data_IF_962066066623
#
_entry.id   IF_962066066623
#
_cell.length_a   1.000
_cell.length_b   1.000
_cell.length_c   1.000
_cell.angle_alpha   90.00
_cell.angle_beta   90.00
_cell.angle_gamma   90.00
#
_symmetry.space_group_name_H-M   'P 1'
#
loop_
_entity.id
_entity.type
_entity.pdbx_description
1 polymer ?
#
# COMPACT_ATOMS: atom_id res chain seq x y z
N UNK A 1 0.47 -1.79 -11.52
CA UNK A 1 0.31 -0.79 -11.15
C UNK A 1 -0.31 0.52 -12.50
N UNK A 2 -0.90 1.31 -12.32
CA UNK A 2 -1.66 2.24 -12.78
C UNK A 2 -0.78 3.24 -13.48
N UNK A 3 -0.66 3.61 -15.05
CA UNK A 3 0.63 4.59 -15.31
C UNK A 3 -0.25 5.73 -16.13
N UNK A 4 0.35 6.81 -16.81
CA UNK A 4 -0.28 7.23 -17.98
C UNK A 4 0.40 6.72 -19.16
N UNK A 5 0.48 7.05 -20.17
CA UNK A 5 0.73 6.53 -21.59
C UNK A 5 1.83 6.75 -21.37
N UNK A 6 2.66 7.58 -20.80
CA UNK A 6 4.48 7.31 -20.79
C UNK A 6 5.05 6.54 -19.81
N UNK A 7 3.88 5.76 -18.90
CA UNK A 7 4.50 4.77 -17.95
C UNK A 7 4.89 5.61 -16.50
N UNK A 8 4.54 7.06 -16.74
CA UNK A 8 4.20 7.46 -15.14
C UNK A 8 3.32 6.98 -14.43
N UNK A 9 3.72 6.83 -13.05
CA UNK A 9 2.41 6.47 -12.17
C UNK A 9 1.22 7.33 -11.87
N UNK A 10 0.24 6.74 -12.22
CA UNK A 10 -0.88 7.22 -11.29
C UNK A 10 -1.69 6.19 -10.14
N UNK A 11 -1.89 7.45 -9.46
CA UNK A 11 -2.48 6.81 -7.76
C UNK A 11 -4.09 7.68 -7.71
N UNK A 12 -4.37 7.14 -6.41
CA UNK A 12 -5.51 7.83 -6.24
C UNK A 12 -5.82 9.39 -5.76
N UNK A 13 -4.60 9.90 -5.77
CA UNK A 13 -4.18 11.25 -5.50
C UNK A 13 -4.71 11.92 -7.15
N UNK A 14 -4.74 11.53 -8.40
CA UNK A 14 -4.92 11.95 -8.88
C UNK A 14 -6.27 11.77 -9.57
N UNK A 15 -6.40 9.87 -9.49
CA UNK A 15 -8.07 9.31 -9.74
C UNK A 15 -8.58 9.09 -8.50
N UNK A 16 -9.16 9.56 -7.46
CA UNK A 16 -9.76 9.13 -6.71
C UNK A 16 -10.91 7.88 -6.61
N UNK A 17 -11.33 7.89 -7.88
CA UNK A 17 -12.32 6.56 -8.01
C UNK A 17 -11.49 5.74 -8.54
N UNK A 18 -10.18 5.59 -8.70
CA UNK A 18 -9.28 4.25 -8.65
C UNK A 18 -9.72 3.38 -7.07
N UNK A 19 -10.33 3.98 -6.21
CA UNK A 19 -10.20 3.05 -5.20
C UNK A 19 -11.32 2.10 -5.09
N UNK A 20 -12.40 2.63 -6.19
CA UNK A 20 -13.91 1.56 -6.46
C UNK A 20 -13.51 0.12 -7.08
N UNK A 21 -12.39 0.34 -7.71
CA UNK A 21 -11.72 -0.94 -8.38
C UNK A 21 -11.50 -2.00 -7.63
N UNK A 22 -12.10 -2.81 -7.14
CA UNK A 22 -11.50 -4.30 -6.91
C UNK A 22 -10.92 -5.24 -7.06
N UNK A 23 -10.10 -5.73 -6.67
CA UNK A 23 -8.87 -6.51 -7.33
C UNK A 23 -9.19 -8.06 -6.59
N UNK A 24 -9.00 -8.67 -7.56
CA UNK A 24 -9.01 -10.36 -6.97
C UNK A 24 -8.10 -10.86 -7.80
N UNK A 25 -7.14 -12.11 -7.34
CA UNK A 25 -6.04 -12.29 -7.82
C UNK A 25 -5.89 -14.10 -6.97
N UNK A 26 -6.07 -14.72 -8.44
CA UNK A 26 -5.97 -16.33 -8.13
C UNK A 26 -4.19 -16.58 -8.33
N UNK A 27 -4.08 -17.97 -8.52
CA UNK A 27 -2.87 -18.95 -8.98
C UNK A 27 -2.49 -18.45 -10.32
N UNK A 28 -3.59 -17.81 -11.35
CA UNK A 28 -3.59 -17.67 -12.76
C UNK A 28 -3.93 -16.38 -13.38
N UNK A 29 -4.53 -16.06 -12.60
CA UNK A 29 -5.18 -14.73 -13.42
C UNK A 29 -5.50 -13.63 -11.91
N UNK A 30 -5.35 -12.34 -12.69
CA UNK A 30 -5.62 -10.88 -11.67
C UNK A 30 -6.89 -10.58 -12.35
N UNK A 31 -8.08 -10.05 -11.45
CA UNK A 31 -9.23 -10.07 -11.73
C UNK A 31 -9.34 -8.46 -11.12
N UNK A 32 -10.19 -7.42 -12.54
CA UNK A 32 -10.40 -5.92 -11.70
C UNK A 32 -11.84 -5.71 -11.79
N UNK A 33 -12.23 -5.85 -11.03
CA UNK A 33 -14.22 -5.62 -11.11
C UNK A 33 -14.39 -4.11 -10.85
N UNK A 34 -15.25 -3.87 -11.66
CA UNK A 34 -15.99 -2.48 -11.13
C UNK A 34 -17.67 -2.32 -11.08
N UNK A 35 -18.27 -1.88 -10.34
CA UNK A 35 -19.63 -2.13 -10.29
C UNK A 35 -20.47 -1.84 -11.44
N UNK A 36 -21.10 -2.84 -12.11
CA UNK A 36 -21.93 -3.07 -13.13
C UNK A 36 -21.00 -3.18 -14.34
N UNK A 37 -19.94 -3.42 -14.69
CA UNK A 37 -18.93 -3.86 -15.71
C UNK A 37 -18.71 -5.42 -15.56
N UNK A 38 -18.29 -5.91 -16.78
CA UNK A 38 -17.89 -6.88 -17.01
C UNK A 38 -16.22 -6.67 -16.36
N UNK A 39 -15.94 -7.91 -15.14
CA UNK A 39 -14.17 -7.69 -14.93
C UNK A 39 -13.14 -7.74 -16.14
N UNK A 40 -12.22 -7.12 -16.09
CA UNK A 40 -10.84 -7.26 -16.86
C UNK A 40 -10.35 -8.31 -16.01
N UNK A 41 -9.82 -9.48 -16.88
CA UNK A 41 -9.41 -10.55 -16.43
C UNK A 41 -7.82 -10.71 -17.56
N UNK A 42 -6.62 -11.07 -16.85
CA UNK A 42 -5.61 -10.87 -17.15
C UNK A 42 -4.74 -12.22 -16.67
N UNK A 43 -4.24 -13.02 -17.35
CA UNK A 43 -3.14 -13.59 -16.89
C UNK A 43 -1.73 -13.47 -16.66
N UNK A 44 -1.76 -13.98 -15.36
CA UNK A 44 -0.66 -14.38 -14.37
C UNK A 44 0.66 -15.03 -15.39
N UNK A 45 0.73 -15.44 -16.43
CA UNK A 45 1.56 -15.69 -16.94
C UNK A 45 1.86 -14.67 -18.05
N UNK A 46 3.26 -14.30 -18.12
CA UNK A 46 3.83 -12.98 -18.83
C UNK A 46 3.88 -13.24 -20.35
N UNK A 47 3.70 -14.13 -21.16
CA UNK A 47 4.11 -14.42 -22.35
C UNK A 47 4.96 -14.03 -23.22
N UNK A 48 4.15 -13.11 -24.10
CA UNK A 48 4.41 -12.24 -25.06
C UNK A 48 4.55 -11.34 -24.27
N UNK A 49 4.50 -10.34 -23.51
CA UNK A 49 3.74 -8.85 -22.95
C UNK A 49 5.18 -7.92 -23.49
N UNK A 50 4.79 -6.59 -23.60
CA UNK A 50 5.80 -5.56 -23.87
C UNK A 50 6.78 -4.91 -22.40
N UNK A 51 8.05 -4.97 -22.68
CA UNK A 51 8.91 -5.10 -21.85
C UNK A 51 8.83 -3.26 -21.45
N UNK A 52 8.75 -2.53 -20.52
CA UNK A 52 8.89 -0.77 -20.65
C UNK A 52 9.54 -0.82 -19.53
N UNK A 53 9.80 0.62 -19.59
CA UNK A 53 10.79 1.54 -18.62
C UNK A 53 9.53 2.17 -17.39
N UNK A 54 9.10 1.85 -16.23
CA UNK A 54 8.14 2.70 -15.60
C UNK A 54 8.64 3.15 -14.23
N UNK A 55 8.06 4.63 -14.49
CA UNK A 55 8.31 5.87 -13.57
C UNK A 55 7.75 5.43 -12.00
N UNK A 56 8.13 5.30 -11.16
CA UNK A 56 7.69 5.35 -9.78
C UNK A 56 8.04 6.64 -8.97
N UNK A 57 7.49 7.63 -8.76
CA UNK A 57 8.47 8.73 -7.81
C UNK A 57 9.65 9.56 -8.58
N UNK A 58 10.80 8.97 -8.49
CA UNK A 58 11.81 9.22 -8.94
C UNK A 58 12.48 8.06 -9.65
N UNK A 59 12.28 7.09 -9.09
CA UNK A 59 12.95 5.75 -9.77
C UNK A 59 12.34 4.91 -11.15
N UNK A 60 13.08 4.94 -12.30
CA UNK A 60 12.53 3.86 -13.04
C UNK A 60 12.67 2.50 -13.05
N UNK A 61 11.96 1.87 -12.90
CA UNK A 61 12.15 0.51 -13.26
C UNK A 61 11.51 -0.50 -14.19
N UNK A 62 11.98 -2.06 -14.62
CA UNK A 62 11.56 -2.59 -16.01
C UNK A 62 10.33 -3.29 -15.48
N UNK A 63 9.44 -3.29 -16.34
CA UNK A 63 7.56 -3.41 -16.16
C UNK A 63 7.09 -4.13 -17.26
N UNK A 64 6.03 -5.40 -17.36
CA UNK A 64 5.15 -5.74 -18.59
C UNK A 64 3.97 -4.90 -18.68
N UNK A 65 3.98 -4.65 -19.72
CA UNK A 65 2.59 -3.49 -20.05
C UNK A 65 1.43 -4.47 -20.39
N UNK A 66 0.31 -4.77 -19.63
CA UNK A 66 -0.39 -5.48 -19.82
C UNK A 66 -1.53 -5.69 -20.70
N UNK A 67 -1.34 -4.41 -21.73
CA UNK A 67 -1.79 -4.56 -23.19
C UNK A 67 -2.74 -3.62 -23.49
N UNK A 68 -3.63 -3.71 -24.72
CA UNK A 68 -4.27 -2.70 -24.87
C UNK A 68 -5.87 -2.85 -24.50
N UNK A 69 -6.09 -3.94 -24.10
CA UNK A 69 -7.63 -4.19 -23.48
C UNK A 69 -7.75 -3.81 -22.14
N UNK A 70 -6.36 -4.03 -21.34
CA UNK A 70 -6.33 -2.97 -19.87
C UNK A 70 -6.16 -1.71 -20.17
N UNK A 71 -5.98 -0.96 -21.42
CA UNK A 71 -5.59 -0.03 -21.07
C UNK A 71 -7.23 0.64 -21.53
N UNK A 72 -8.23 0.33 -22.64
CA UNK A 72 -9.63 0.34 -22.59
C UNK A 72 -10.37 0.42 -21.65
N UNK A 73 -10.15 -0.71 -20.65
CA UNK A 73 -11.06 -0.90 -19.59
C UNK A 73 -10.68 0.16 -18.78
N UNK A 74 -9.37 0.24 -18.12
CA UNK A 74 -8.77 1.62 -16.86
C UNK A 74 -9.56 2.79 -17.93
N UNK A 75 -9.41 3.25 -18.91
CA UNK A 75 -9.38 4.36 -19.61
C UNK A 75 -11.47 4.41 -19.31
N UNK A 76 -11.96 3.94 -19.35
CA UNK A 76 -13.56 3.82 -19.83
C UNK A 76 -13.60 4.08 -18.29
N UNK A 77 -13.43 3.50 -17.43
CA UNK A 77 -14.00 2.93 -16.02
C UNK A 77 -13.76 4.57 -15.05
N UNK A 78 -12.10 4.84 -15.54
CA UNK A 78 -11.67 5.66 -14.70
C UNK A 78 -11.41 7.06 -15.25
N UNK A 79 -11.31 7.12 -16.55
CA UNK A 79 -11.46 8.26 -17.73
C UNK A 79 -9.97 8.66 -17.59
N UNK A 80 -9.17 9.33 -18.72
CA UNK A 80 -8.39 10.04 -19.81
C UNK A 80 -7.41 10.77 -17.96
N UNK A 81 -6.62 10.55 -17.92
CA UNK A 81 -5.65 11.44 -17.00
C UNK A 81 -4.62 12.04 -18.05
N UNK A 82 -4.50 13.78 -18.05
CA UNK A 82 -3.90 14.46 -19.33
C UNK A 82 -4.77 14.21 -20.08
N UNK A 83 -5.43 14.06 -20.55
CA UNK A 83 -6.04 13.73 -21.70
C UNK A 83 -5.68 12.70 -22.21
N UNK A 84 -4.80 11.77 -21.77
CA UNK A 84 -4.62 10.50 -22.13
C UNK A 84 -5.31 9.38 -21.37
N UNK A 85 -5.04 8.06 -22.74
CA UNK A 85 -5.37 6.91 -21.88
C UNK A 85 -4.37 6.04 -20.29
N UNK A 86 -4.93 5.53 -19.60
CA UNK A 86 -4.24 4.84 -18.61
C UNK A 86 -3.83 3.31 -19.60
N UNK A 87 -2.38 3.12 -19.04
CA UNK A 87 -2.02 1.95 -19.18
C UNK A 87 -2.15 0.84 -17.87
N UNK A 88 -2.21 -0.50 -17.60
CA UNK A 88 -1.17 -1.38 -16.66
C UNK A 88 -0.33 -2.12 -16.61
N UNK A 89 0.58 -1.83 -15.84
CA UNK A 89 1.88 -2.50 -15.94
C UNK A 89 2.31 -3.53 -14.49
N UNK A 90 2.89 -4.16 -14.53
CA UNK A 90 3.14 -5.53 -13.59
C UNK A 90 4.71 -5.21 -13.34
N UNK A 91 5.12 -5.30 -12.45
CA UNK A 91 6.46 -5.12 -12.19
C UNK A 91 7.83 -6.36 -12.96
N UNK A 92 8.75 -6.19 -13.49
CA UNK A 92 9.69 -7.40 -14.32
C UNK A 92 9.94 -7.97 -12.87
N UNK A 93 9.48 -9.39 -12.33
CA UNK A 93 10.88 -10.65 -11.80
C UNK A 93 12.21 -9.89 -12.21
N UNK A 94 12.56 -9.57 -13.10
CA UNK A 94 14.26 -9.46 -13.46
C UNK A 94 14.90 -7.58 -12.68
N UNK A 95 13.52 -6.92 -12.18
CA UNK A 95 13.49 -5.67 -11.79
C UNK A 95 13.62 -5.66 -10.36
N UNK A 96 14.37 -4.82 -10.31
CA UNK A 96 15.02 -4.22 -8.75
C UNK A 96 14.60 -2.50 -8.21
N UNK A 97 13.81 -2.66 -7.01
CA UNK A 97 13.63 -1.02 -6.69
C UNK A 97 13.81 -1.91 -5.03
N UNK A 98 15.16 -1.49 -4.99
CA UNK A 98 15.61 -1.33 -3.41
C UNK A 98 15.13 -0.37 -2.45
N UNK A 99 14.79 -0.94 -1.20
CA UNK A 99 14.33 -0.02 0.46
C UNK A 99 15.69 0.67 0.43
N UNK A 100 15.40 2.12 0.51
CA UNK A 100 16.78 2.79 0.81
C UNK A 100 17.52 2.50 1.61
N UNK A 101 18.79 2.21 1.40
CA UNK A 101 20.14 1.80 2.73
C UNK A 101 19.91 2.11 3.93
N UNK A 102 19.38 3.58 4.07
CA UNK A 102 19.76 4.23 5.69
C UNK A 102 18.53 3.27 6.37
N UNK A 103 17.62 2.64 5.83
CA UNK A 103 16.97 2.03 6.87
C UNK A 103 17.37 0.67 6.89
N UNK A 104 17.87 0.18 6.57
CA UNK A 104 18.25 -1.14 6.36
C UNK A 104 19.85 -1.68 7.17
N UNK A 105 19.93 -2.01 8.03
CA UNK A 105 21.39 -2.40 8.96
C UNK A 105 22.21 -3.36 8.35
N UNK A 106 21.76 -4.37 7.68
CA UNK A 106 22.26 -5.85 6.82
C UNK A 106 21.17 -5.91 5.87
N UNK A 107 20.03 -5.78 6.25
CA UNK A 107 18.98 -6.86 5.44
C UNK A 107 19.18 -6.29 4.03
N UNK A 108 18.44 -7.36 3.08
CA UNK A 108 17.90 -6.53 1.78
C UNK A 108 16.62 -6.92 1.40
N UNK A 109 16.14 -5.77 1.12
CA UNK A 109 14.84 -5.68 0.73
C UNK A 109 14.20 -5.04 -0.18
N UNK A 110 13.30 -5.35 -1.39
CA UNK A 110 12.95 -4.44 -2.30
C UNK A 110 11.24 -4.36 -1.88
N UNK A 111 10.79 -3.25 -3.24
CA UNK A 111 10.09 -2.30 -2.47
C UNK A 111 8.93 -2.22 -3.89
N UNK A 112 8.93 -2.85 -4.58
CA UNK A 112 8.66 -2.77 -5.88
C UNK A 112 7.90 -1.83 -6.26
N UNK A 113 6.28 -1.89 -6.65
CA UNK A 113 5.53 -0.52 -6.95
C UNK A 113 5.34 -0.05 -5.52
N UNK A 114 5.42 -0.29 -4.35
CA UNK A 114 5.07 0.20 -3.35
C UNK A 114 5.89 1.65 -2.85
N UNK A 115 5.89 2.59 -2.20
CA UNK A 115 6.62 4.24 -2.03
C UNK A 115 7.51 3.68 -1.43
N UNK A 116 8.07 3.29 -0.48
CA UNK A 116 9.47 2.84 -0.24
C UNK A 116 9.49 1.88 0.32
N UNK A 117 8.80 1.03 1.13
CA UNK A 117 8.79 0.02 1.70
C UNK A 117 7.40 -1.34 1.14
N UNK A 118 7.69 -2.90 0.99
CA UNK A 118 7.04 -3.35 0.67
C UNK A 118 5.89 -3.54 1.66
N UNK A 119 5.78 -3.32 3.06
CA UNK A 119 4.43 -3.73 3.64
C UNK A 119 4.43 -2.26 5.06
N UNK A 120 3.02 -1.92 5.09
CA UNK A 120 2.91 -1.33 5.93
C UNK A 120 1.95 -2.04 7.14
N UNK A 121 2.31 -1.84 8.38
CA UNK A 121 2.05 -2.45 9.41
C UNK A 121 1.10 -1.96 10.29
N UNK A 122 -0.23 -2.00 10.84
CA UNK A 122 -1.38 -1.35 11.38
C UNK A 122 -1.67 -2.04 12.32
N UNK A 123 -2.29 -1.46 13.70
CA UNK A 123 -3.12 -1.97 14.59
C UNK A 123 -4.48 -1.74 14.66
N UNK A 124 -5.14 -2.32 15.14
CA UNK A 124 -6.61 -2.01 15.02
C UNK A 124 -7.00 -1.24 16.73
N UNK A 125 -5.94 -1.11 17.42
CA UNK A 125 -6.12 0.00 18.64
C UNK A 125 -5.51 1.31 18.08
N UNK A 126 -4.63 1.49 17.18
CA UNK A 126 -4.08 2.21 16.45
C UNK A 126 -5.52 3.57 15.63
N UNK A 127 -6.22 2.21 14.63
CA UNK A 127 -7.52 3.07 14.57
C UNK A 127 -8.54 3.36 15.71
N UNK A 128 -8.41 2.74 16.38
CA UNK A 128 -9.73 2.98 17.39
C UNK A 128 -9.37 4.33 18.19
N UNK A 129 -8.38 4.24 18.62
CA UNK A 129 -7.52 5.89 18.85
C UNK A 129 -7.71 6.74 17.78
N UNK A 130 -7.49 6.38 16.84
CA UNK A 130 -7.89 8.04 15.97
C UNK A 130 -9.09 8.11 15.91
N UNK A 131 -10.58 6.86 15.42
CA UNK A 131 -11.34 7.31 14.88
C UNK A 131 -12.10 7.63 16.61
N UNK A 132 -11.72 7.94 18.01
CA UNK A 132 -12.35 8.14 19.25
C UNK A 132 -11.81 9.94 19.33
N UNK A 133 -10.23 10.00 18.50
CA UNK A 133 -10.05 11.32 18.47
C UNK A 133 -10.77 12.16 17.61
N UNK A 134 -11.56 11.48 16.42
CA UNK A 134 -11.59 12.32 15.07
C UNK A 134 -13.58 12.45 15.51
N UNK A 135 -14.03 11.56 16.38
CA UNK A 135 -15.61 11.95 16.50
C UNK A 135 -15.49 13.20 18.26
N UNK A 136 -14.65 12.91 18.42
CA UNK A 136 -13.98 14.09 19.89
C UNK A 136 -13.95 15.84 19.08
N UNK A 137 -13.94 15.81 17.86
CA UNK A 137 -13.77 16.98 16.95
C UNK A 137 -14.67 17.04 16.31
N UNK A 138 -16.11 16.17 16.16
CA UNK A 138 -17.01 16.23 15.77
C UNK A 138 -16.52 15.65 14.18
N UNK A 139 -16.01 14.63 14.13
CA UNK A 139 -15.55 14.20 12.47
C UNK A 139 -15.88 12.69 12.24
N UNK A 140 -16.30 11.83 11.12
CA UNK A 140 -16.94 11.42 11.35
C UNK A 140 -15.76 9.67 11.33
N UNK A 141 -15.96 8.89 11.82
CA UNK A 141 -14.75 7.76 11.71
C UNK A 141 -14.36 7.26 10.39
N UNK A 142 -13.30 7.08 10.47
CA UNK A 142 -12.56 6.36 9.39
C UNK A 142 -12.50 4.77 9.16
N UNK A 143 -12.64 4.26 8.22
CA UNK A 143 -12.12 2.63 8.13
C UNK A 143 -10.74 2.65 7.82
N UNK A 144 -10.25 1.38 8.31
CA UNK A 144 -8.66 0.79 8.00
C UNK A 144 -8.08 0.97 6.87
N UNK A 145 -9.11 0.53 5.46
CA UNK A 145 -8.79 0.61 4.44
C UNK A 145 -8.34 1.64 3.94
N UNK A 146 -8.42 3.24 4.10
CA UNK A 146 -8.13 4.05 3.32
C UNK A 146 -6.76 4.10 4.00
N UNK A 147 -5.81 3.61 5.00
CA UNK A 147 -4.86 3.67 5.22
C UNK A 147 -3.98 2.25 4.49
N UNK A 148 -4.54 1.45 3.55
CA UNK A 148 -4.22 0.20 2.86
C UNK A 148 -3.18 -0.37 3.15
N UNK A 149 -3.41 -0.80 4.75
CA UNK A 149 -2.29 -1.98 5.45
C UNK A 149 -1.99 -3.35 5.02
N UNK A 150 -0.53 -3.90 4.55
CA UNK A 150 -0.24 -5.09 4.55
C UNK A 150 -0.91 -6.22 5.28
N UNK A 151 -1.00 -5.55 6.45
CA UNK A 151 -0.80 -6.32 7.69
C UNK A 151 -1.45 -5.51 8.74
N UNK A 152 -2.61 -5.99 9.03
CA UNK A 152 -2.97 -5.14 10.66
C UNK A 152 -2.91 -6.36 11.63
N UNK A 153 -2.60 -5.99 12.71
CA UNK A 153 -2.50 -6.81 13.97
C UNK A 153 -3.61 -6.19 14.74
N UNK A 154 -4.10 -7.16 15.94
CA UNK A 154 -4.56 -6.85 17.44
C UNK A 154 -4.27 -7.31 18.05
N UNK A 155 -4.55 -6.98 19.17
CA UNK A 155 -3.78 -6.94 21.02
C UNK A 155 -3.00 -6.28 20.97
N UNK A 156 -1.88 -5.54 20.08
CA UNK A 156 -1.16 -4.20 20.21
C UNK A 156 -1.65 -3.18 20.47
N UNK A 157 -0.86 -2.45 21.44
CA UNK A 157 -1.19 -0.59 21.74
C UNK A 157 -0.68 -0.31 20.43
N UNK A 158 -0.67 1.04 20.27
CA UNK A 158 -0.64 1.91 18.94
C UNK A 158 1.35 1.89 18.72
N UNK A 159 1.69 1.70 17.85
CA UNK A 159 3.08 1.25 17.12
C UNK A 159 3.49 2.46 16.81
N UNK A 160 2.96 3.55 16.30
CA UNK A 160 3.32 4.72 15.97
C UNK A 160 4.60 5.35 16.45
N UNK A 161 4.85 4.83 17.56
CA UNK A 161 6.05 5.29 18.06
C UNK A 161 7.33 5.23 17.53
N UNK A 162 8.29 6.05 17.99
CA UNK A 162 9.95 5.69 17.21
C UNK A 162 10.58 4.82 17.50
N UNK A 163 10.01 3.89 18.43
CA UNK A 163 10.84 2.53 19.07
C UNK A 163 10.79 1.62 17.71
N UNK A 164 11.75 1.06 17.09
CA UNK A 164 11.98 0.51 16.21
C UNK A 164 11.79 -1.30 17.36
N UNK A 165 10.56 -2.11 16.34
CA UNK A 165 10.06 -3.38 16.83
C UNK A 165 10.01 -4.27 15.72
N UNK A 166 10.07 -5.30 16.28
CA UNK A 166 9.99 -6.30 15.61
C UNK A 166 9.07 -7.01 15.68
N UNK A 167 7.99 -7.91 15.11
CA UNK A 167 6.95 -8.69 14.92
C UNK A 167 7.07 -9.77 14.35
N UNK A 168 8.08 -10.79 15.20
CA UNK A 168 8.08 -12.62 14.77
C UNK A 168 7.02 -13.47 15.01
N UNK A 169 6.70 -14.09 14.09
CA UNK A 169 5.49 -15.09 13.79
C UNK A 169 6.65 -16.38 15.35
N UNK A 170 5.17 -17.28 16.02
CA UNK A 170 5.33 -17.45 17.13
C UNK A 170 6.68 -18.72 16.54
N UNK A 171 6.23 -19.27 15.68
CA UNK A 171 6.88 -20.64 15.41
C UNK A 171 8.59 -20.13 14.12
N UNK A 172 8.69 -19.31 14.28
CA UNK A 172 9.81 -18.52 14.15
C UNK A 172 9.91 -18.65 12.21
N UNK A 173 8.81 -19.01 11.32
CA UNK A 173 8.80 -18.83 10.18
C UNK A 173 9.07 -17.38 9.55
N UNK A 174 9.03 -15.85 9.91
CA UNK A 174 9.72 -15.06 9.59
C UNK A 174 8.86 -14.19 10.69
N UNK A 175 9.72 -12.82 9.68
CA UNK A 175 9.56 -11.43 10.81
C UNK A 175 9.74 -10.36 10.24
N UNK A 176 8.22 -9.80 11.25
CA UNK A 176 8.12 -8.18 9.80
C UNK A 176 9.22 -7.37 10.82
N UNK A 177 10.36 -6.75 10.28
CA UNK A 177 11.66 -5.16 10.87
C UNK A 177 10.62 -4.05 10.60
N UNK A 178 9.78 -3.57 11.82
CA UNK A 178 9.69 -2.23 11.58
C UNK A 178 10.51 -1.25 11.27
N UNK A 179 10.73 -0.08 10.31
CA UNK A 179 11.91 0.35 10.04
C UNK A 179 11.86 1.82 10.09
N UNK A 180 10.41 2.32 10.10
CA UNK A 180 9.94 3.82 10.34
C UNK A 180 8.48 3.88 10.36
N UNK A 181 7.84 5.20 10.76
CA UNK A 181 6.64 5.45 11.35
C UNK A 181 6.01 6.05 9.52
N UNK A 182 5.03 5.62 9.10
CA UNK A 182 4.25 6.08 7.88
C UNK A 182 3.61 7.00 8.13
N UNK A 183 4.59 8.28 7.31
CA UNK A 183 3.77 9.73 7.02
C UNK A 183 2.65 9.38 5.31
N UNK A 184 1.45 10.28 6.00
CA UNK A 184 0.17 9.55 5.25
C UNK A 184 -0.38 10.52 4.48
N UNK A 185 -0.71 10.54 3.45
CA UNK A 185 -1.04 12.02 2.51
C UNK A 185 -2.61 11.95 2.14
N UNK A 186 -2.93 12.49 1.18
CA UNK A 186 -4.59 12.60 1.12
C UNK A 186 -4.88 11.77 0.54
N UNK A 187 -4.14 10.53 0.54
CA UNK A 187 -5.21 9.25 -0.22
C UNK A 187 -5.95 8.67 1.09
N UNK A 188 -5.72 9.10 2.25
CA UNK A 188 -6.44 8.96 3.21
C UNK A 188 -7.60 9.37 3.29
N UNK A 189 -8.18 10.50 2.51
CA UNK A 189 -9.05 11.53 2.88
C UNK A 189 -10.03 10.66 2.11
N UNK A 190 -10.14 9.35 1.04
CA UNK A 190 -10.10 9.01 0.03
C UNK A 190 -11.45 7.67 0.75
N UNK A 191 -12.73 7.90 0.87
CA UNK A 191 -13.78 6.28 0.99
C UNK A 191 -13.33 5.22 -0.36
N UNK A 192 -12.80 4.12 0.50
CA UNK A 192 -12.29 3.42 -0.24
C UNK A 192 -13.19 2.46 -1.57
N UNK A 193 -14.53 2.35 -0.93
CA UNK A 193 -15.71 2.32 -0.80
C UNK A 193 -16.29 2.41 -2.02
N UNK A 194 -16.30 4.70 -2.45
CA UNK A 194 -16.87 4.92 -2.92
C UNK A 194 -16.15 5.78 -3.74
N UNK A 195 -14.81 5.86 -3.54
CA UNK A 195 -14.00 7.48 -3.85
C UNK A 195 -14.25 8.64 -4.29
N UNK A 196 -15.26 8.58 -2.92
CA UNK A 196 -15.65 10.43 -2.42
C UNK A 196 -14.61 10.86 -1.31
N UNK A 197 -14.38 12.00 -1.31
CA UNK A 197 -13.65 12.65 -0.35
C UNK A 197 -15.07 13.75 0.48
N UNK A 198 -15.64 13.01 1.71
CA UNK A 198 -16.98 14.06 2.39
C UNK A 198 -15.42 14.68 2.98
N UNK A 199 -14.41 14.70 3.73
CA UNK A 199 -13.65 15.91 4.11
C UNK A 199 -12.34 15.70 3.96
N UNK A 200 -11.65 16.69 2.97
CA UNK A 200 -10.50 16.92 2.66
C UNK A 200 -9.27 17.19 3.40
N UNK A 201 -9.72 17.50 4.46
CA UNK A 201 -8.73 17.55 5.59
C UNK A 201 -8.41 16.29 6.65
N UNK A 202 -9.83 15.50 6.79
CA UNK A 202 -9.29 14.17 7.69
C UNK A 202 -9.26 13.19 6.92
N UNK A 203 -8.70 12.24 7.23
CA UNK A 203 -7.85 12.26 8.80
C UNK A 203 -6.79 12.86 9.30
N UNK A 204 -6.30 13.91 8.36
CA UNK A 204 -5.18 13.94 8.26
C UNK A 204 -4.90 15.60 9.53
N UNK A 205 -5.52 16.05 9.13
CA UNK A 205 -5.42 17.32 10.62
C UNK A 205 -5.69 16.73 11.82
N UNK A 206 -6.56 15.28 12.34
CA UNK A 206 -6.20 14.84 13.70
C UNK A 206 -5.30 13.68 13.87
N UNK A 207 -4.44 13.25 12.71
CA UNK A 207 -3.32 12.54 12.55
C UNK A 207 -1.88 13.84 13.10
N UNK A 208 -2.03 14.59 12.67
CA UNK A 208 -0.89 15.83 12.82
C UNK A 208 -1.28 16.28 14.11
N UNK A 209 -2.27 16.79 14.64
CA UNK A 209 -2.79 16.49 16.24
C UNK A 209 -2.41 16.23 17.40
N UNK A 210 -2.42 14.54 16.71
CA UNK A 210 -2.25 13.70 17.59
C UNK A 210 -0.46 12.89 17.90
N UNK A 211 0.04 13.78 16.71
CA UNK A 211 1.32 13.82 16.47
C UNK A 211 1.99 12.23 17.47
N UNK A 212 1.49 10.95 17.01
CA UNK A 212 2.25 10.03 17.37
C UNK A 212 3.48 9.74 17.66
N UNK A 213 4.26 10.34 16.58
CA UNK A 213 5.76 10.54 16.40
C UNK A 213 6.27 11.44 16.66
N UNK A 214 5.87 12.52 17.63
CA UNK A 214 6.50 13.88 18.36
C UNK A 214 6.94 14.82 17.51
N UNK A 215 6.92 15.09 16.05
CA UNK A 215 7.44 16.75 16.15
C UNK A 215 6.23 17.54 15.79
N UNK A 216 4.50 16.92 15.72
CA UNK A 216 3.81 17.74 15.11
C UNK A 216 3.45 18.34 13.90
N UNK A 217 4.34 18.09 12.77
CA UNK A 217 4.25 18.83 11.73
C UNK A 217 3.42 17.33 10.30
N UNK A 218 4.09 16.02 10.67
CA UNK A 218 3.53 15.03 9.44
C UNK A 218 1.86 14.52 9.85
N UNK A 219 1.13 14.09 9.32
CA UNK A 219 0.15 13.03 9.76
C UNK A 219 1.22 11.56 9.72
N UNK A 220 1.07 10.49 10.42
CA UNK A 220 1.68 9.35 10.99
C UNK A 220 0.26 8.53 10.91
N UNK A 221 0.42 6.99 10.47
CA UNK A 221 -0.68 6.10 10.80
C UNK A 221 0.53 4.95 10.30
N UNK A 222 0.99 4.16 11.33
CA UNK A 222 1.69 2.79 11.15
C UNK A 222 2.65 2.85 11.42
N UNK A 223 3.33 1.60 10.82
CA UNK A 223 4.95 1.87 10.46
C UNK A 223 5.23 0.51 9.02
N UNK A 224 5.88 1.17 8.44
CA UNK A 224 6.94 0.45 7.43
C UNK A 224 8.16 -0.58 7.88
N UNK A 225 7.52 -1.74 7.18
CA UNK A 225 8.21 -2.52 7.43
C UNK A 225 9.15 -3.49 6.29
N UNK A 226 9.78 -4.45 6.45
CA UNK A 226 10.30 -5.25 5.69
C UNK A 226 10.12 -6.67 6.58
N UNK A 227 9.97 -7.85 5.62
CA UNK A 227 10.21 -9.42 6.02
C UNK A 227 11.64 -9.26 5.97
N UNK A 228 11.76 -10.14 7.38
CA UNK A 228 13.55 -10.90 7.56
C UNK A 228 13.44 -12.59 7.83
N UNK A 229 14.39 -12.96 8.20
CA UNK A 229 14.53 -14.29 8.18
C UNK A 229 13.49 -15.10 7.89
N UNK A 230 13.32 -14.97 6.97
CA UNK A 230 12.55 -16.24 6.13
C UNK A 230 13.57 -17.31 6.26
N UNK A 231 12.69 -18.40 6.44
CA UNK A 231 14.24 -19.80 6.57
C UNK A 231 13.57 -20.19 5.47
N UNK A 232 11.91 -20.09 4.68
CA UNK A 232 11.54 -20.70 3.55
C UNK A 232 10.99 -19.66 2.61
N UNK A 233 11.57 -19.36 1.15
CA UNK A 233 11.00 -18.58 0.34
C UNK A 233 9.69 -18.48 0.08
N UNK A 234 8.93 -20.11 0.18
CA UNK A 234 7.78 -20.20 -0.02
C UNK A 234 6.63 -20.37 1.74
N UNK A 235 6.99 -19.22 2.27
CA UNK A 235 6.78 -19.15 3.79
C UNK A 235 5.24 -17.71 3.15
N UNK A 236 4.28 -18.43 3.68
CA UNK A 236 3.15 -17.47 3.81
C UNK A 236 2.97 -16.91 4.96
N UNK A 237 2.41 -15.50 5.09
CA UNK A 237 1.84 -14.61 6.61
C UNK A 237 -0.18 -15.08 5.69
N UNK A 238 -0.03 -15.58 6.83
CA UNK A 238 -1.36 -15.52 7.00
C UNK A 238 -2.67 -14.52 7.69
N UNK A 239 -3.79 -14.99 8.05
CA UNK A 239 -4.71 -14.01 8.82
C UNK A 239 -4.89 -15.55 10.27
N UNK A 240 -4.57 -14.96 11.48
CA UNK A 240 -4.81 -15.52 12.54
C UNK A 240 -3.16 -16.34 12.82
N UNK A 241 -2.33 -16.11 12.56
CA UNK A 241 -0.90 -16.31 12.64
C UNK A 241 -0.55 -15.34 14.03
N UNK A 242 -0.17 -16.32 14.80
CA UNK A 242 0.40 -15.50 16.22
C UNK A 242 1.50 -14.93 16.04
N UNK A 243 1.79 -13.19 16.42
CA UNK A 243 2.93 -12.51 16.23
C UNK A 243 3.56 -12.32 18.11
N UNK A 244 4.67 -12.07 17.92
CA UNK A 244 5.37 -11.70 19.48
C UNK A 244 5.84 -10.47 19.29
N UNK A 245 6.12 -9.34 19.82
CA UNK A 245 6.84 -8.50 19.64
C UNK A 245 8.03 -8.02 20.12
N UNK A 246 8.83 -7.89 19.65
CA UNK A 246 10.34 -7.48 20.27
C UNK A 246 10.96 -6.54 20.45
N UNK A 247 11.92 -5.89 20.64
CA UNK A 247 12.70 -4.73 20.42
C UNK A 247 14.13 -5.28 19.26
N UNK A 248 14.27 -4.37 18.32
CA UNK A 248 14.90 -4.91 17.54
C UNK A 248 16.26 -4.40 18.27
N UNK A 249 17.26 -5.66 18.26
CA UNK A 249 18.42 -5.30 18.92
C UNK A 249 19.00 -4.81 17.63
#
# INVERSE_FOLDING_TARGET
>A
MITDRNYHFVTQRQIASMATVRVEIDSTQLKLHRLNSKPLIISLDIGRKKLVKATVWGDECEAYDEGEEASIWLTRHLGKYKRSSLRLVRFSPNAMRAVPEKYLNSEEAQSAFSDQFPYLVTTNNSLDFLNGSLMENGALEVSMDRFRPNVVVDGLEQIEKKTLYCLGEVAGRYRFSMKKPCTRCKITTISQNSGVINNPKEPLATLIKLNLDGDGKEAVFGQNAIIVNTANPKTFVGVGDQLLLSQQQ
#
